data_IF_596391413809
#
_entry.id   IF_596391413809
#
_cell.length_a   1.000
_cell.length_b   1.000
_cell.length_c   1.000
_cell.angle_alpha   90.00
_cell.angle_beta   90.00
_cell.angle_gamma   90.00
#
_symmetry.space_group_name_H-M   'P 1'
#
loop_
_entity.id
_entity.type
_entity.pdbx_description
1 polymer ?
#
# COMPACT_ATOMS: atom_id res chain seq x y z
N UNK A 1 12.07 15.14 -11.61
CA UNK A 1 11.57 14.00 -10.00
C UNK A 1 10.54 14.96 -9.51
N UNK A 2 9.66 14.90 -9.39
CA UNK A 2 8.29 15.75 -8.38
C UNK A 2 7.80 14.90 -7.51
N UNK A 3 9.04 13.83 -7.05
CA UNK A 3 8.24 13.20 -5.58
C UNK A 3 8.45 14.04 -4.27
N UNK A 4 7.64 14.37 -3.97
CA UNK A 4 8.11 15.35 -2.39
C UNK A 4 8.60 14.35 -1.48
N UNK A 5 9.70 14.87 -1.23
CA UNK A 5 10.90 14.18 -0.29
C UNK A 5 10.96 15.41 1.19
N UNK A 6 10.01 15.67 1.26
CA UNK A 6 10.40 16.83 2.81
C UNK A 6 9.27 16.37 3.02
N UNK A 7 9.12 16.44 4.75
CA UNK A 7 7.82 16.30 5.71
C UNK A 7 8.10 17.50 6.15
N UNK A 8 6.15 18.09 6.24
CA UNK A 8 6.10 19.31 6.21
C UNK A 8 5.44 19.21 7.81
N UNK A 9 6.29 20.28 9.12
CA UNK A 9 5.22 19.81 10.43
C UNK A 9 4.58 20.84 10.37
N UNK A 10 3.25 20.61 10.66
CA UNK A 10 2.15 21.94 10.79
C UNK A 10 2.06 21.86 12.07
N UNK A 11 2.50 22.85 12.84
CA UNK A 11 2.45 23.01 14.73
C UNK A 11 1.07 24.02 14.74
N UNK A 12 0.33 23.26 15.50
CA UNK A 12 -1.32 23.57 15.76
C UNK A 12 -1.47 24.20 17.47
N UNK A 13 -1.66 25.81 17.81
CA UNK A 13 -1.91 26.24 18.54
C UNK A 13 -3.01 25.35 19.53
N UNK A 14 -3.22 25.36 20.70
CA UNK A 14 -3.70 24.38 21.63
C UNK A 14 -4.81 25.81 22.54
N UNK A 15 -6.22 25.67 21.77
CA UNK A 15 -6.89 26.01 22.37
C UNK A 15 -8.02 26.02 23.40
N UNK A 16 -7.73 24.48 23.32
CA UNK A 16 -8.79 24.01 24.96
C UNK A 16 -7.79 23.39 25.79
N UNK A 17 -9.34 22.84 26.85
CA UNK A 17 -8.14 22.36 28.41
C UNK A 17 -6.94 21.35 28.30
N UNK A 18 -5.67 22.08 28.92
CA UNK A 18 -4.37 21.57 28.60
C UNK A 18 -4.62 19.96 29.64
N UNK A 19 -4.27 18.71 28.69
CA UNK A 19 -3.82 17.94 29.02
C UNK A 19 -2.66 17.32 29.30
N UNK A 20 -2.33 16.54 30.49
CA UNK A 20 -1.00 16.01 31.21
C UNK A 20 -0.20 15.28 29.42
N UNK A 21 0.67 15.41 29.15
CA UNK A 21 1.27 14.54 27.82
C UNK A 21 2.34 13.86 28.37
N UNK A 22 1.59 12.23 28.09
CA UNK A 22 2.71 11.18 28.29
C UNK A 22 3.73 11.36 27.81
N UNK A 23 4.31 11.01 28.71
CA UNK A 23 6.26 10.56 28.11
C UNK A 23 6.27 9.71 26.82
N UNK A 24 7.16 10.53 26.38
CA UNK A 24 7.38 10.16 24.96
C UNK A 24 8.63 9.05 25.04
N UNK A 25 8.20 7.35 25.45
CA UNK A 25 9.15 6.30 25.32
C UNK A 25 9.97 5.62 24.62
N UNK A 26 9.77 6.54 23.18
CA UNK A 26 10.72 6.21 21.97
C UNK A 26 11.09 7.69 21.48
N UNK A 27 12.48 8.22 21.23
CA UNK A 27 13.12 9.30 20.41
C UNK A 27 13.00 8.86 19.21
N UNK A 28 13.03 9.85 18.02
CA UNK A 28 13.12 9.97 17.26
C UNK A 28 14.02 8.89 16.10
N UNK A 29 15.24 9.15 16.63
CA UNK A 29 16.64 8.49 16.32
C UNK A 29 16.15 7.08 16.80
N UNK A 30 16.09 6.63 17.30
CA UNK A 30 15.30 5.25 17.79
C UNK A 30 14.95 4.25 17.07
N UNK A 31 13.88 4.93 15.97
CA UNK A 31 13.36 4.25 15.22
C UNK A 31 13.93 3.65 14.28
N UNK A 32 13.40 2.73 13.59
CA UNK A 32 13.93 2.15 12.24
C UNK A 32 13.43 2.86 11.23
N UNK A 33 14.48 2.66 10.05
CA UNK A 33 14.37 3.50 8.94
C UNK A 33 13.19 3.49 8.32
N UNK A 34 12.66 2.46 8.03
CA UNK A 34 11.03 2.12 7.44
C UNK A 34 9.75 2.70 8.31
N UNK A 35 10.15 3.12 9.38
CA UNK A 35 9.17 4.15 10.81
C UNK A 35 9.62 5.63 10.64
N UNK A 36 10.60 5.89 9.72
CA UNK A 36 10.29 7.11 10.05
C UNK A 36 9.86 7.99 8.90
N UNK A 37 9.42 9.37 9.26
CA UNK A 37 8.39 10.31 8.45
C UNK A 37 8.84 10.01 6.64
N UNK A 38 7.92 9.73 6.15
CA UNK A 38 8.43 9.26 4.16
C UNK A 38 9.16 7.88 4.51
N UNK A 39 9.36 7.27 5.61
CA UNK A 39 10.34 6.34 5.37
C UNK A 39 9.67 5.12 4.36
N UNK A 40 10.28 4.54 3.35
CA UNK A 40 9.99 3.42 2.49
C UNK A 40 11.11 2.06 2.92
N UNK A 41 10.21 0.89 2.54
CA UNK A 41 10.43 -0.37 2.72
C UNK A 41 10.66 -0.41 1.32
N UNK A 42 12.32 -0.17 1.14
CA UNK A 42 12.39 -0.52 -0.67
C UNK A 42 12.21 -1.99 -0.77
N UNK A 43 12.31 -2.83 -0.06
CA UNK A 43 12.26 -4.29 -0.29
C UNK A 43 10.82 -4.66 -0.76
N UNK A 44 9.36 -3.60 -0.57
CA UNK A 44 8.32 -4.32 -0.89
C UNK A 44 8.29 -3.89 -2.45
N UNK A 45 8.89 -3.05 -3.26
CA UNK A 45 8.53 -2.71 -4.48
C UNK A 45 8.86 -4.23 -5.33
N UNK A 46 9.67 -5.17 -4.75
CA UNK A 46 10.20 -6.41 -5.29
C UNK A 46 8.56 -7.05 -5.44
N UNK A 47 8.48 -7.14 -3.95
CA UNK A 47 6.70 -7.53 -3.84
C UNK A 47 5.71 -7.48 -4.31
N UNK A 48 5.57 -5.72 -4.96
CA UNK A 48 4.74 -4.86 -5.83
C UNK A 48 4.62 -5.28 -7.02
N UNK A 49 6.00 -5.33 -7.64
CA UNK A 49 6.33 -5.57 -9.10
C UNK A 49 5.44 -7.27 -9.34
N UNK A 50 6.02 -8.20 -8.44
CA UNK A 50 5.30 -9.61 -8.71
C UNK A 50 3.85 -9.33 -8.69
N UNK A 51 3.32 -9.03 -7.41
CA UNK A 51 2.17 -9.24 -7.50
C UNK A 51 1.42 -8.40 -8.66
N UNK A 52 1.83 -7.46 -9.33
CA UNK A 52 1.24 -6.47 -10.27
C UNK A 52 0.98 -8.13 -12.05
N UNK A 53 2.32 -8.52 -11.64
CA UNK A 53 2.65 -9.71 -12.64
C UNK A 53 1.92 -10.55 -12.90
N UNK A 54 1.57 -11.09 -11.75
CA UNK A 54 0.66 -12.17 -11.27
C UNK A 54 -0.87 -11.56 -11.51
N UNK A 55 -1.28 -10.18 -10.65
CA UNK A 55 -2.51 -9.53 -11.02
C UNK A 55 -2.90 -9.47 -12.73
N UNK A 56 -1.93 -9.02 -13.55
CA UNK A 56 -1.79 -9.21 -15.51
C UNK A 56 -2.43 -10.53 -15.77
N UNK A 57 -1.54 -11.56 -15.30
CA UNK A 57 -1.99 -13.17 -15.76
C UNK A 57 -2.98 -13.58 -15.30
N UNK A 58 -3.26 -13.21 -14.30
CA UNK A 58 -4.88 -13.35 -13.68
C UNK A 58 -5.85 -13.05 -14.46
N UNK A 59 -5.75 -11.54 -14.98
CA UNK A 59 -6.71 -11.01 -16.04
C UNK A 59 -6.44 -11.40 -17.54
N UNK A 60 -5.65 -11.56 -17.99
CA UNK A 60 -5.52 -12.64 -19.03
C UNK A 60 -5.79 -13.99 -18.77
N UNK A 61 -5.74 -14.85 -18.23
CA UNK A 61 -6.43 -15.86 -17.84
C UNK A 61 -8.27 -16.08 -18.30
N UNK A 62 -8.21 -14.66 -17.25
CA UNK A 62 -9.97 -14.86 -16.72
C UNK A 62 -10.62 -14.15 -18.36
N UNK A 63 -9.71 -13.42 -19.08
CA UNK A 63 -10.24 -13.25 -20.52
C UNK A 63 -10.16 -14.68 -21.15
N UNK A 64 -9.26 -15.31 -21.41
CA UNK A 64 -9.03 -16.95 -22.09
C UNK A 64 -10.16 -17.70 -21.92
N UNK A 65 -10.13 -17.72 -20.32
CA UNK A 65 -11.13 -18.35 -19.72
C UNK A 65 -13.47 -17.74 -20.47
N UNK A 66 -12.72 -16.84 -20.64
CA UNK A 66 -13.84 -15.92 -21.04
C UNK A 66 -14.28 -16.29 -22.29
N UNK A 67 -13.61 -16.62 -23.39
CA UNK A 67 -13.51 -16.91 -24.80
C UNK A 67 -13.82 -18.07 -25.15
N UNK A 68 -13.39 -19.28 -23.92
CA UNK A 68 -13.30 -20.63 -24.06
C UNK A 68 -14.59 -21.03 -23.92
N UNK A 69 -15.23 -20.70 -22.50
CA UNK A 69 -15.48 -21.40 -21.56
C UNK A 69 -17.34 -21.03 -21.33
N UNK A 70 -16.99 -19.59 -22.18
CA UNK A 70 -18.17 -19.04 -21.51
C UNK A 70 -18.61 -17.34 -20.54
N UNK A 71 -19.60 -16.76 -20.75
CA UNK A 71 -19.45 -15.80 -20.12
C UNK A 71 -19.78 -16.01 -18.29
N UNK A 72 -20.50 -16.85 -18.29
CA UNK A 72 -20.42 -16.83 -16.55
C UNK A 72 -19.71 -18.04 -16.17
N UNK A 73 -19.06 -18.71 -16.51
CA UNK A 73 -17.96 -19.45 -15.66
C UNK A 73 -16.82 -18.81 -15.38
N UNK A 74 -16.19 -17.96 -16.45
CA UNK A 74 -15.24 -16.81 -16.21
C UNK A 74 -15.53 -16.07 -15.37
N UNK A 75 -16.89 -15.30 -15.31
CA UNK A 75 -17.27 -14.46 -14.03
C UNK A 75 -17.20 -14.85 -13.07
N UNK A 76 -17.54 -16.46 -12.69
CA UNK A 76 -17.98 -16.69 -11.12
C UNK A 76 -16.85 -17.12 -10.85
N UNK A 77 -15.33 -17.08 -11.75
CA UNK A 77 -14.04 -17.74 -11.47
C UNK A 77 -13.03 -16.72 -11.28
N UNK A 78 -13.34 -16.10 -12.16
CA UNK A 78 -12.40 -14.26 -12.58
C UNK A 78 -12.48 -13.37 -12.05
N UNK A 79 -13.88 -12.90 -11.52
CA UNK A 79 -14.06 -11.92 -10.82
C UNK A 79 -13.25 -12.05 -8.87
N UNK A 80 -13.99 -13.39 -8.48
CA UNK A 80 -13.14 -13.76 -6.68
C UNK A 80 -11.59 -13.51 -6.84
N UNK A 81 -10.98 -14.11 -8.06
CA UNK A 81 -9.86 -14.32 -8.40
C UNK A 81 -8.85 -12.57 -8.26
N UNK A 82 -9.78 -11.76 -9.08
CA UNK A 82 -9.21 -10.36 -9.84
C UNK A 82 -9.54 -9.57 -8.22
N UNK A 83 -10.24 -9.63 -7.85
CA UNK A 83 -10.62 -9.09 -6.65
C UNK A 83 -9.45 -9.10 -5.37
N UNK A 84 -9.16 -10.68 -5.45
CA UNK A 84 -8.46 -11.20 -4.03
C UNK A 84 -6.88 -10.41 -4.35
N UNK A 85 -6.27 -10.73 -5.73
CA UNK A 85 -5.20 -10.21 -6.83
C UNK A 85 -4.96 -8.52 -6.28
N UNK A 86 -6.27 -8.07 -6.68
CA UNK A 86 -5.95 -6.43 -6.58
C UNK A 86 -5.68 -6.01 -5.47
N UNK A 87 -6.69 -6.59 -4.14
CA UNK A 87 -6.46 -6.30 -2.93
C UNK A 87 -4.95 -6.01 -2.71
N UNK A 88 -4.55 -7.63 -2.67
CA UNK A 88 -3.11 -7.52 -2.31
C UNK A 88 -1.71 -6.88 -3.39
N UNK A 89 -2.43 -6.29 -4.41
CA UNK A 89 -1.75 -5.56 -5.13
C UNK A 89 -2.17 -3.99 -4.87
N UNK A 90 -2.82 -3.85 -4.34
CA UNK A 90 -3.26 -2.25 -3.44
C UNK A 90 -2.35 -2.15 -2.33
N UNK A 91 -2.25 -3.42 -1.41
CA UNK A 91 -1.65 -3.64 -0.17
C UNK A 91 0.03 -3.24 -0.37
N UNK A 92 0.35 -4.15 -1.57
CA UNK A 92 1.83 -4.23 -1.51
C UNK A 92 2.67 -2.77 -2.62
N UNK A 93 1.13 -1.94 -3.26
CA UNK A 93 1.87 -0.90 -3.51
C UNK A 93 1.24 0.42 -2.20
N UNK A 94 0.90 0.30 -1.51
CA UNK A 94 1.10 1.13 -0.53
C UNK A 94 1.97 0.88 0.98
N UNK A 95 2.43 -0.21 0.52
CA UNK A 95 3.42 -0.48 1.84
C UNK A 95 5.05 0.13 1.14
N UNK A 96 4.94 -0.08 -0.02
CA UNK A 96 6.08 0.52 -1.53
C UNK A 96 6.13 2.22 -1.85
N UNK A 97 5.02 2.93 -1.20
CA UNK A 97 4.99 3.92 -1.03
C UNK A 97 5.69 4.43 0.33
N UNK A 98 6.51 5.85 0.12
CA UNK A 98 7.36 6.71 1.41
C UNK A 98 5.57 6.75 2.28
N UNK A 99 5.79 6.25 3.46
CA UNK A 99 4.78 6.52 4.61
C UNK A 99 4.48 7.88 4.72
N UNK A 100 3.18 8.37 4.76
CA UNK A 100 2.82 9.80 4.86
C UNK A 100 2.00 9.87 6.17
N UNK A 101 1.89 8.61 7.42
CA UNK A 101 1.64 9.19 8.65
C UNK A 101 2.68 9.18 9.48
#
# INVERSE_FOLDING_TARGET
ALFPSGVLHVDAELTSDVLETPTKVMGYPALPVAERAMGQDSSAWFLAFFALVFFVAAAIGTWWLWTSWGRWHAWLVGLPLLVALGVACADAAMNALPNLL
#
